data_IF_188273179206
#
_entry.id   IF_188273179206
#
_cell.length_a   1.000
_cell.length_b   1.000
_cell.length_c   1.000
_cell.angle_alpha   90.00
_cell.angle_beta   90.00
_cell.angle_gamma   90.00
#
_symmetry.space_group_name_H-M   'P 1'
#
loop_
_entity.id
_entity.type
_entity.pdbx_description
1 polymer ?
#
# COMPACT_ATOMS: atom_id res chain seq x y z
N UNK A 1 -9.30 -14.75 8.73
CA UNK A 1 -9.32 -14.29 10.03
C UNK A 1 -8.54 -12.99 10.53
N UNK A 2 -7.55 -12.84 10.01
CA UNK A 2 -6.91 -11.88 11.21
C UNK A 2 -7.24 -10.70 10.93
N UNK A 3 -6.96 -9.83 9.60
CA UNK A 3 -7.24 -8.60 9.12
C UNK A 3 -8.66 -8.09 9.20
N UNK A 4 -9.59 -9.04 8.76
CA UNK A 4 -11.05 -8.47 8.90
C UNK A 4 -11.79 -8.38 10.55
N UNK A 5 -11.00 -9.35 11.21
CA UNK A 5 -11.63 -9.40 13.09
C UNK A 5 -10.45 -8.29 13.58
N UNK A 6 -9.55 -7.97 13.54
CA UNK A 6 -8.47 -7.22 14.13
C UNK A 6 -9.09 -5.68 13.65
N UNK A 7 -9.52 -5.81 12.66
CA UNK A 7 -10.42 -4.76 12.01
C UNK A 7 -11.73 -4.52 13.07
N UNK A 8 -11.87 -5.17 13.07
CA UNK A 8 -13.46 -5.40 13.49
C UNK A 8 -13.63 -4.92 15.15
N UNK A 9 -12.72 -5.27 15.82
CA UNK A 9 -11.88 -5.64 17.29
C UNK A 9 -11.79 -3.99 17.54
N UNK A 10 -10.78 -3.84 17.10
CA UNK A 10 -10.31 -2.29 17.09
C UNK A 10 -11.28 -1.43 17.01
N UNK A 11 -12.39 -1.34 15.55
CA UNK A 11 -13.06 -0.22 15.38
C UNK A 11 -14.01 -0.64 16.55
N UNK A 12 -14.50 -1.65 17.18
CA UNK A 12 -15.59 -1.69 17.54
C UNK A 12 -15.69 -1.42 18.87
N UNK A 13 -14.30 -2.07 19.55
CA UNK A 13 -13.84 -2.08 20.93
C UNK A 13 -12.66 -1.23 21.62
N UNK A 14 -12.25 -0.62 20.65
CA UNK A 14 -11.05 0.62 21.14
C UNK A 14 -11.19 2.13 20.78
N UNK A 15 -12.34 1.87 19.22
CA UNK A 15 -12.64 3.65 18.72
C UNK A 15 -13.89 4.25 18.98
N UNK A 16 -14.91 3.19 18.68
CA UNK A 16 -15.82 3.41 18.85
C UNK A 16 -16.37 2.89 20.65
N UNK A 17 -16.01 1.98 21.45
CA UNK A 17 -16.27 1.70 22.33
C UNK A 17 -17.45 1.40 22.68
N UNK A 18 -18.27 0.28 21.74
CA UNK A 18 -19.26 0.18 21.45
C UNK A 18 -20.34 -0.47 22.83
N UNK A 19 -21.24 -0.12 23.51
CA UNK A 19 -22.35 -0.33 24.04
C UNK A 19 -23.28 -1.26 23.61
N UNK A 20 -24.10 -1.96 24.66
CA UNK A 20 -25.55 -3.12 24.39
C UNK A 20 -26.38 -1.89 24.04
N UNK A 21 -27.24 -2.57 23.25
CA UNK A 21 -28.41 -1.49 22.52
C UNK A 21 -28.03 -0.41 21.84
N UNK A 22 -26.81 0.06 21.66
CA UNK A 22 -26.15 1.28 20.71
C UNK A 22 -26.81 0.92 19.35
N UNK A 23 -26.68 1.61 18.07
CA UNK A 23 -27.40 1.64 17.05
C UNK A 23 -25.92 1.69 16.00
N UNK A 24 -25.67 0.73 15.47
CA UNK A 24 -24.71 0.38 14.57
C UNK A 24 -24.81 0.14 12.96
N UNK A 25 -24.18 1.52 12.43
CA UNK A 25 -24.51 0.81 10.75
C UNK A 25 -23.00 0.37 10.49
N UNK A 26 -23.54 -0.90 9.74
CA UNK A 26 -22.49 -1.53 8.84
C UNK A 26 -22.43 -1.37 7.49
N UNK A 27 -21.34 -1.12 6.78
CA UNK A 27 -21.59 -0.66 5.26
C UNK A 27 -21.05 -2.12 4.37
N UNK A 28 -21.34 -2.13 3.57
CA UNK A 28 -21.33 -3.12 2.70
C UNK A 28 -21.17 -4.76 3.67
N UNK A 29 -21.75 -4.70 4.01
CA UNK A 29 -21.93 -5.97 5.12
C UNK A 29 -21.62 -7.57 4.98
N UNK A 30 -22.07 -7.56 3.83
CA UNK A 30 -22.03 -9.33 3.39
C UNK A 30 -20.40 -9.31 2.36
N UNK A 31 -19.61 -8.24 3.09
CA UNK A 31 -17.90 -8.85 2.29
C UNK A 31 -17.08 -9.19 3.78
N UNK A 32 -15.98 -9.56 3.50
CA UNK A 32 -15.21 -10.19 4.92
C UNK A 32 -15.15 -9.27 6.02
N UNK A 33 -15.04 -7.69 6.40
CA UNK A 33 -15.18 -7.16 7.01
C UNK A 33 -16.18 -6.88 7.71
N UNK A 34 -17.43 -6.39 6.86
CA UNK A 34 -18.83 -6.70 7.34
C UNK A 34 -19.13 -7.85 8.08
N UNK A 35 -18.91 -9.13 7.78
CA UNK A 35 -19.21 -10.28 8.29
C UNK A 35 -18.79 -10.38 10.08
N UNK A 36 -17.36 -9.45 9.53
CA UNK A 36 -16.50 -9.94 11.13
C UNK A 36 -17.23 -8.74 12.15
N UNK A 37 -17.59 -7.31 11.48
CA UNK A 37 -18.36 -6.33 12.38
C UNK A 37 -19.50 -7.11 12.69
N UNK A 38 -20.45 -7.47 12.23
CA UNK A 38 -21.78 -8.27 12.75
C UNK A 38 -21.33 -8.85 13.68
N UNK A 39 -20.36 -10.18 13.61
CA UNK A 39 -20.49 -10.78 14.95
C UNK A 39 -19.61 -10.18 16.22
N UNK A 40 -19.01 -9.11 15.99
CA UNK A 40 -18.15 -8.79 16.92
C UNK A 40 -19.58 -7.77 17.34
N UNK A 41 -20.34 -6.79 17.00
CA UNK A 41 -21.37 -6.16 17.23
C UNK A 41 -22.32 -7.25 17.90
N UNK A 42 -22.74 -8.54 17.42
CA UNK A 42 -23.50 -9.32 18.08
C UNK A 42 -23.72 -9.66 19.26
N UNK A 43 -21.85 -10.15 19.55
CA UNK A 43 -21.29 -10.51 21.21
C UNK A 43 -21.47 -9.30 21.96
N UNK A 44 -22.10 -8.07 21.50
CA UNK A 44 -21.97 -6.98 22.18
C UNK A 44 -23.68 -6.64 23.26
N UNK A 45 -24.39 -7.01 21.75
CA UNK A 45 -25.50 -7.14 21.87
C UNK A 45 -26.11 -5.90 21.45
N UNK A 46 -25.52 -5.41 20.37
CA UNK A 46 -25.56 -3.69 19.76
C UNK A 46 -27.06 -3.87 18.84
N UNK A 47 -27.72 -2.99 18.34
CA UNK A 47 -28.81 -3.10 17.53
C UNK A 47 -28.18 -3.06 16.19
N UNK A 48 -27.87 -3.61 15.21
CA UNK A 48 -27.09 -3.66 13.99
C UNK A 48 -28.27 -3.63 12.67
N UNK A 49 -27.78 -2.31 12.18
CA UNK A 49 -28.22 -1.72 10.88
C UNK A 49 -27.14 -2.12 9.69
N UNK A 50 -27.68 -2.58 8.58
CA UNK A 50 -26.17 -2.93 7.13
C UNK A 50 -27.03 -2.04 5.86
N UNK A 51 -25.84 -1.85 5.20
CA UNK A 51 -26.09 -1.52 3.73
C UNK A 51 -25.72 -2.57 3.01
N UNK A 52 -26.30 -2.94 1.50
CA UNK A 52 -25.74 -3.69 0.72
C UNK A 52 -26.00 -3.42 -0.81
N UNK A 53 -25.85 -3.81 -1.94
CA UNK A 53 -25.86 -4.12 -3.47
C UNK A 53 -26.73 -4.78 -3.87
N UNK A 54 -26.98 -5.87 -3.19
CA UNK A 54 -27.70 -6.76 -4.05
C UNK A 54 -29.04 -7.92 -3.29
N UNK A 55 -29.97 -8.34 -4.08
CA UNK A 55 -31.08 -9.20 -3.36
C UNK A 55 -29.97 -10.63 -2.87
N UNK A 56 -29.51 -11.31 -3.39
CA UNK A 56 -29.02 -12.22 -2.80
C UNK A 56 -28.46 -12.27 -1.71
N UNK A 57 -27.01 -10.69 -1.66
CA UNK A 57 -26.85 -10.63 -0.03
C UNK A 57 -27.64 -10.30 0.85
N UNK A 58 -28.84 -9.70 0.62
CA UNK A 58 -29.69 -9.70 1.83
C UNK A 58 -30.18 -10.74 2.10
N UNK A 59 -30.71 -11.59 1.49
CA UNK A 59 -30.87 -12.90 1.88
C UNK A 59 -29.77 -13.51 2.53
N UNK A 60 -29.28 -13.44 2.32
CA UNK A 60 -27.81 -14.00 2.90
C UNK A 60 -27.71 -13.74 4.52
N UNK A 61 -27.66 -12.06 4.69
CA UNK A 61 -27.56 -11.22 6.03
C UNK A 61 -28.87 -11.97 6.95
N UNK A 62 -29.87 -12.21 5.96
CA UNK A 62 -31.06 -12.38 6.92
C UNK A 62 -31.07 -13.78 7.45
N UNK A 63 -30.73 -14.86 6.46
CA UNK A 63 -30.66 -16.55 6.75
C UNK A 63 -29.75 -16.37 7.66
N UNK A 64 -28.27 -16.21 7.76
CA UNK A 64 -27.40 -16.43 8.09
C UNK A 64 -26.47 -15.77 8.62
N UNK A 65 -27.03 -14.44 8.88
CA UNK A 65 -26.52 -13.41 10.18
C UNK A 65 -27.48 -13.39 11.14
N UNK A 66 -29.33 -13.16 10.46
CA UNK A 66 -30.04 -12.97 11.86
C UNK A 66 -30.27 -11.52 11.68
N UNK A 67 -29.92 -11.06 10.54
CA UNK A 67 -30.28 -9.42 10.72
C UNK A 67 -31.97 -8.99 10.10
N UNK A 68 -32.62 -8.55 10.86
CA UNK A 68 -33.85 -8.05 10.37
C UNK A 68 -34.05 -7.45 8.74
N UNK A 69 -35.13 -7.93 8.56
CA UNK A 69 -34.91 -6.81 6.73
C UNK A 69 -35.58 -6.01 7.07
N UNK A 70 -35.90 -5.02 8.05
CA UNK A 70 -36.48 -3.75 8.25
C UNK A 70 -35.07 -3.26 8.71
N UNK A 71 -33.96 -3.46 8.89
CA UNK A 71 -32.60 -3.27 9.04
C UNK A 71 -31.64 -3.17 8.33
N UNK A 72 -32.42 -3.58 6.66
CA UNK A 72 -31.19 -3.75 5.49
C UNK A 72 -31.30 -2.84 4.77
N UNK A 73 -30.09 -1.81 4.26
CA UNK A 73 -30.59 -0.98 3.17
C UNK A 73 -29.73 -1.15 2.22
N UNK A 74 -30.42 -0.66 1.12
CA UNK A 74 -29.47 -0.35 -0.26
C UNK A 74 -28.37 0.55 -0.15
N UNK A 75 -27.05 -0.12 -0.46
CA UNK A 75 -25.71 0.63 -0.25
C UNK A 75 -25.55 1.54 -1.91
N UNK A 76 -26.93 2.06 -2.63
CA UNK A 76 -27.36 2.91 -3.43
C UNK A 76 -28.07 3.96 -2.98
N UNK A 77 -27.39 5.22 -3.33
CA UNK A 77 -27.55 7.00 -2.50
C UNK A 77 -29.34 7.19 -2.56
N UNK A 78 -29.45 7.48 -3.54
CA UNK A 78 -31.42 8.22 -3.67
C UNK A 78 -32.14 7.87 -2.83
N UNK A 79 -32.15 6.62 -2.24
CA UNK A 79 -33.50 6.23 -1.49
C UNK A 79 -32.61 5.31 -0.49
N UNK A 80 -31.24 5.21 0.29
CA UNK A 80 -30.93 4.94 1.22
C UNK A 80 -31.12 5.41 3.23
N UNK A 81 -30.82 6.87 2.23
CA UNK A 81 -30.67 7.94 3.65
C UNK A 81 -32.04 7.75 4.31
N UNK A 82 -33.41 8.18 3.40
CA UNK A 82 -34.77 8.08 3.92
C UNK A 82 -35.06 6.82 4.82
N UNK A 83 -34.72 6.39 4.30
CA UNK A 83 -34.95 4.57 4.54
C UNK A 83 -34.57 4.50 6.36
N UNK A 84 -33.27 4.46 6.32
CA UNK A 84 -32.02 4.90 7.27
C UNK A 84 -33.09 5.73 8.40
N UNK A 85 -33.27 6.91 8.47
CA UNK A 85 -33.64 7.63 9.13
C UNK A 85 -34.73 7.42 9.63
N UNK A 86 -36.13 7.01 8.76
CA UNK A 86 -37.23 6.51 8.97
C UNK A 86 -36.94 4.93 10.40
N UNK A 87 -36.00 3.87 9.81
CA UNK A 87 -35.81 3.13 10.55
C UNK A 87 -35.53 3.30 11.91
N UNK A 88 -34.55 4.67 11.80
CA UNK A 88 -33.89 4.46 13.44
C UNK A 88 -34.78 5.83 14.19
N UNK A 89 -35.44 6.59 13.42
CA UNK A 89 -36.34 7.58 13.76
C UNK A 89 -35.66 8.66 14.33
N UNK A 90 -35.99 9.42 15.64
CA UNK A 90 -34.99 10.44 15.89
C UNK A 90 -34.04 9.88 17.06
N UNK A 91 -33.76 9.06 16.80
CA UNK A 91 -32.14 8.37 17.52
C UNK A 91 -31.03 7.93 16.87
N UNK A 92 -31.31 8.34 15.14
CA UNK A 92 -30.04 8.14 14.56
C UNK A 92 -29.37 6.68 14.64
N UNK A 93 -28.01 6.79 13.89
CA UNK A 93 -27.10 5.90 14.33
C UNK A 93 -25.86 6.22 15.27
N UNK A 94 -25.60 5.47 16.35
CA UNK A 94 -24.27 5.66 17.51
C UNK A 94 -23.13 5.65 16.93
N UNK A 95 -22.79 4.26 16.03
CA UNK A 95 -22.17 3.74 15.42
C UNK A 95 -22.25 3.76 13.90
N UNK A 96 -21.02 4.03 13.31
CA UNK A 96 -20.79 3.89 11.41
C UNK A 96 -19.62 3.35 11.46
N UNK A 97 -19.70 2.08 10.51
CA UNK A 97 -18.52 1.71 10.13
C UNK A 97 -18.37 1.09 8.59
N UNK A 98 -17.58 2.48 8.11
CA UNK A 98 -17.75 3.08 6.41
C UNK A 98 -17.04 2.86 5.80
N UNK A 99 -17.23 1.67 4.86
CA UNK A 99 -16.23 2.10 3.42
C UNK A 99 -16.92 3.00 2.18
N UNK A 100 -17.48 3.74 2.27
CA UNK A 100 -18.19 4.71 0.82
C UNK A 100 -17.47 5.47 0.93
N UNK A 101 -17.27 6.41 -0.49
CA UNK A 101 -16.50 7.36 -1.14
C UNK A 101 -17.90 8.21 -1.34
N UNK A 102 -17.08 9.53 -1.27
CA UNK A 102 -17.42 10.52 -1.96
C UNK A 102 -18.99 11.24 -1.47
N UNK A 103 -19.89 11.47 -1.81
CA UNK A 103 -21.20 11.91 -1.61
C UNK A 103 -22.01 11.15 -1.23
N UNK A 104 -21.58 9.21 -1.38
CA UNK A 104 -22.09 8.24 0.04
C UNK A 104 -21.94 8.60 1.16
N UNK A 105 -20.56 8.70 1.41
CA UNK A 105 -19.88 8.97 3.08
C UNK A 105 -20.70 10.26 3.54
N UNK A 106 -20.84 11.46 3.10
CA UNK A 106 -21.51 12.21 3.44
C UNK A 106 -23.07 12.35 3.76
N UNK A 107 -23.63 11.86 2.40
CA UNK A 107 -25.30 11.05 2.74
C UNK A 107 -25.09 10.83 4.45
N UNK A 108 -24.43 9.51 4.02
CA UNK A 108 -24.76 8.51 5.08
C UNK A 108 -24.30 9.18 6.77
N UNK A 109 -23.15 9.78 6.80
CA UNK A 109 -22.57 10.41 7.63
C UNK A 109 -23.72 11.32 8.62
N UNK A 110 -24.46 12.30 7.90
CA UNK A 110 -26.09 13.20 8.56
C UNK A 110 -26.91 12.29 9.21
N UNK A 111 -26.93 10.72 9.12
CA UNK A 111 -27.89 9.71 10.09
C UNK A 111 -26.75 9.43 11.18
N UNK A 112 -25.65 10.32 11.50
CA UNK A 112 -25.25 10.27 12.67
C UNK A 112 -26.07 10.79 14.00
N UNK A 113 -25.86 9.66 14.61
CA UNK A 113 -26.60 10.35 16.40
C UNK A 113 -25.98 11.58 17.22
N UNK A 114 -26.25 12.12 18.16
CA UNK A 114 -25.42 13.06 18.87
C UNK A 114 -24.79 12.26 19.43
N UNK A 115 -23.16 12.72 19.55
CA UNK A 115 -22.09 11.88 19.87
C UNK A 115 -21.51 10.81 19.19
N UNK A 116 -22.59 10.70 18.33
CA UNK A 116 -22.19 9.14 17.41
C UNK A 116 -20.46 9.66 16.41
N UNK A 117 -20.24 8.11 16.53
CA UNK A 117 -19.01 7.84 16.31
C UNK A 117 -19.17 7.21 14.57
N UNK A 118 -18.44 8.00 13.54
CA UNK A 118 -18.06 7.29 12.54
C UNK A 118 -16.79 7.30 12.17
N UNK A 119 -16.94 5.37 11.76
CA UNK A 119 -15.03 4.90 11.42
C UNK A 119 -15.02 4.49 10.43
N UNK A 120 -14.16 5.44 9.59
CA UNK A 120 -14.00 5.36 8.14
C UNK A 120 -12.60 4.63 7.46
N UNK A 121 -13.04 3.51 6.76
CA UNK A 121 -12.07 2.03 7.20
C UNK A 121 -12.06 2.56 5.39
N UNK A 122 -12.30 3.04 4.62
CA UNK A 122 -12.37 3.42 2.96
C UNK A 122 -11.08 4.08 2.93
N UNK A 123 -9.91 3.70 2.00
CA UNK A 123 -8.66 4.59 1.51
C UNK A 123 -9.00 5.58 0.73
N UNK A 124 -9.59 5.58 -0.44
CA UNK A 124 -9.76 6.55 -1.57
C UNK A 124 -10.25 8.13 -1.40
N UNK A 125 -10.76 8.28 -0.35
CA UNK A 125 -10.93 9.49 -0.59
C UNK A 125 -10.23 10.22 0.96
N UNK A 126 -9.32 9.57 2.05
CA UNK A 126 -8.11 10.21 2.84
C UNK A 126 -6.91 10.31 1.54
N UNK A 127 -6.41 9.42 0.36
CA UNK A 127 -5.72 9.25 -0.53
C UNK A 127 -5.92 10.44 -1.21
N UNK A 128 -7.35 10.89 -1.68
CA UNK A 128 -7.55 11.57 -2.46
C UNK A 128 -8.11 13.30 -1.94
N UNK A 129 -7.83 13.54 -0.34
CA UNK A 129 -7.73 14.91 0.16
C UNK A 129 -9.26 15.13 -0.04
N UNK A 130 -10.02 14.19 -0.30
CA UNK A 130 -11.46 14.70 -0.40
C UNK A 130 -12.27 15.32 0.89
N UNK A 131 -13.01 16.70 1.02
CA UNK A 131 -13.69 17.66 2.06
C UNK A 131 -14.52 17.04 2.59
N UNK A 132 -14.31 17.02 4.18
CA UNK A 132 -15.36 16.55 5.31
C UNK A 132 -15.94 17.75 5.57
N UNK A 133 -17.81 17.72 5.21
CA UNK A 133 -18.63 18.51 5.70
C UNK A 133 -18.43 19.11 7.18
N UNK A 134 -18.12 19.94 7.90
CA UNK A 134 -18.05 20.24 9.42
C UNK A 134 -19.42 20.39 10.26
N UNK A 135 -20.13 20.70 9.82
CA UNK A 135 -21.66 20.41 10.29
C UNK A 135 -22.35 19.27 11.00
N UNK A 136 -21.40 18.15 10.49
CA UNK A 136 -21.43 16.87 11.14
C UNK A 136 -20.91 16.67 13.01
N UNK A 137 -20.06 17.65 13.12
CA UNK A 137 -19.40 18.03 14.17
C UNK A 137 -20.27 18.93 15.38
N UNK A 138 -21.21 19.55 14.67
CA UNK A 138 -22.24 20.64 15.87
C UNK A 138 -23.36 19.45 16.68
N UNK A 139 -22.86 18.06 16.27
CA UNK A 139 -23.36 17.05 17.06
C UNK A 139 -23.08 16.56 18.22
N UNK A 140 -21.26 16.96 18.06
CA UNK A 140 -20.06 16.84 19.06
C UNK A 140 -20.01 15.24 18.90
N UNK A 141 -20.26 14.74 17.07
CA UNK A 141 -20.06 13.62 16.53
C UNK A 141 -18.22 13.25 16.71
N UNK A 142 -17.79 12.32 16.49
CA UNK A 142 -16.71 12.18 16.35
C UNK A 142 -16.35 11.12 15.22
N UNK A 143 -15.06 11.73 14.40
CA UNK A 143 -14.95 10.96 13.32
C UNK A 143 -13.51 10.36 13.03
N UNK A 144 -13.65 8.95 12.69
CA UNK A 144 -12.11 8.47 12.70
C UNK A 144 -11.48 7.89 11.13
N UNK A 145 -10.62 8.31 10.83
CA UNK A 145 -9.98 7.47 9.99
C UNK A 145 -9.46 6.12 10.17
N UNK A 146 -9.58 5.42 9.94
CA UNK A 146 -9.16 4.02 10.45
C UNK A 146 -8.49 3.09 9.43
N UNK A 147 -6.82 2.72 9.60
CA UNK A 147 -6.27 1.29 8.84
C UNK A 147 -5.84 0.46 9.65
N UNK A 148 -5.96 -0.59 9.55
CA UNK A 148 -5.63 -1.51 10.32
C UNK A 148 -3.96 -2.04 9.90
N UNK A 149 -3.54 -1.96 9.26
CA UNK A 149 -2.32 -2.15 8.50
C UNK A 149 -1.09 -0.90 8.84
N UNK A 150 -1.53 0.29 9.42
CA UNK A 150 -0.73 1.28 10.47
C UNK A 150 -0.69 1.00 11.40
N UNK A 151 -1.62 0.51 12.14
CA UNK A 151 -1.57 0.17 13.94
C UNK A 151 -0.74 -1.06 13.90
N UNK A 152 -0.93 -2.24 13.22
CA UNK A 152 -0.24 -3.49 12.69
C UNK A 152 1.56 -2.87 12.68
N UNK A 153 1.77 -1.98 11.51
CA UNK A 153 3.31 -1.23 11.20
C UNK A 153 4.06 -0.84 12.81
N UNK A 154 3.27 -0.20 13.22
CA UNK A 154 3.58 1.05 14.15
C UNK A 154 3.88 -0.08 15.65
N UNK A 155 3.25 -1.44 15.90
CA UNK A 155 2.98 -1.94 16.97
C UNK A 155 4.46 -2.58 16.56
N UNK A 156 4.81 -3.24 15.66
CA UNK A 156 5.58 -4.19 14.90
C UNK A 156 7.29 -3.00 14.80
N UNK A 157 7.05 -1.88 14.88
CA UNK A 157 7.99 -1.02 14.47
C UNK A 157 8.61 -0.66 15.84
N UNK A 158 7.52 -0.61 16.96
CA UNK A 158 7.99 -0.26 18.32
C UNK A 158 8.76 -1.49 19.02
N UNK A 159 7.77 -2.85 18.60
CA UNK A 159 8.89 -4.19 18.89
C UNK A 159 10.35 -4.37 18.49
N UNK A 160 10.06 -3.98 16.96
CA UNK A 160 11.41 -4.31 16.04
C UNK A 160 12.88 -3.67 16.88
N UNK A 161 12.74 -1.45 17.20
CA UNK A 161 13.29 -1.04 18.32
C UNK A 161 14.14 -2.22 19.32
N UNK A 162 13.73 -3.17 19.71
CA UNK A 162 13.48 -4.03 21.05
C UNK A 162 14.36 -5.50 20.19
N UNK A 163 14.04 -5.58 19.12
CA UNK A 163 14.14 -7.35 18.59
C UNK A 163 15.30 -7.36 17.36
N UNK A 164 15.07 -6.08 16.18
CA UNK A 164 16.05 -6.34 14.97
C UNK A 164 14.76 -5.90 13.92
N UNK A 165 15.19 -5.70 12.20
CA UNK A 165 13.91 -5.88 11.23
C UNK A 165 13.43 -6.90 11.25
N UNK A 166 14.28 -7.82 11.52
CA UNK A 166 13.96 -9.26 10.75
C UNK A 166 12.87 -10.38 11.41
N UNK A 167 12.40 -9.97 12.67
CA UNK A 167 12.28 -10.49 13.72
C UNK A 167 10.64 -9.70 13.41
N UNK A 168 10.31 -8.75 12.88
CA UNK A 168 9.16 -8.08 12.94
C UNK A 168 7.78 -8.57 11.80
N UNK A 169 8.59 -9.60 11.07
CA UNK A 169 7.29 -10.26 10.28
C UNK A 169 7.28 -11.47 10.81
N UNK A 170 7.63 -12.11 11.47
CA UNK A 170 7.63 -13.26 11.75
C UNK A 170 6.55 -13.18 13.26
N UNK A 171 6.77 -11.92 13.75
CA UNK A 171 5.72 -11.68 15.14
C UNK A 171 4.25 -11.31 15.18
N UNK A 172 3.67 -11.00 13.49
CA UNK A 172 2.32 -10.37 13.86
C UNK A 172 1.34 -10.63 14.76
N UNK A 173 1.46 -12.28 14.66
CA UNK A 173 0.57 -13.01 15.76
C UNK A 173 0.84 -12.36 16.99
N UNK A 174 2.04 -11.94 17.62
CA UNK A 174 2.29 -11.64 19.06
C UNK A 174 1.76 -9.81 19.55
N UNK A 175 1.18 -9.43 18.64
CA UNK A 175 0.95 -8.28 18.62
C UNK A 175 -0.68 -8.02 19.51
N UNK A 176 -0.91 -6.93 20.41
CA UNK A 176 -2.00 -7.53 21.04
C UNK A 176 -3.13 -7.68 20.65
N UNK A 177 -3.20 -7.13 19.69
CA UNK A 177 -4.69 -6.82 18.99
C UNK A 177 -5.02 -8.63 18.30
N UNK A 178 -3.91 -8.70 17.69
CA UNK A 178 -3.95 -10.51 17.55
C UNK A 178 -4.19 -11.46 18.33
N UNK A 179 -3.79 -11.07 19.68
CA UNK A 179 -3.98 -11.86 20.91
C UNK A 179 -5.27 -11.65 21.60
N UNK A 180 -5.74 -10.32 21.32
CA UNK A 180 -6.94 -9.93 21.87
C UNK A 180 -8.33 -10.68 20.63
N UNK A 181 -8.33 -10.46 19.42
CA UNK A 181 -8.82 -12.03 18.48
C UNK A 181 -8.77 -13.20 18.94
N UNK A 182 -7.21 -13.64 19.40
CA UNK A 182 -7.49 -14.49 19.35
C UNK A 182 -8.25 -15.78 20.82
N UNK A 183 -8.00 -14.32 21.88
CA UNK A 183 -9.17 -14.74 22.96
C UNK A 183 -10.69 -15.15 23.08
N UNK A 184 -11.04 -14.09 21.22
CA UNK A 184 -12.40 -13.78 21.35
C UNK A 184 -12.89 -15.35 20.15
N UNK A 185 -11.90 -15.85 19.65
CA UNK A 185 -11.86 -16.94 19.19
C UNK A 185 -11.94 -18.23 20.13
N UNK A 186 -11.00 -18.41 21.07
CA UNK A 186 -11.30 -19.26 22.11
C UNK A 186 -12.19 -19.73 22.76
N UNK A 187 -13.02 -18.51 22.95
CA UNK A 187 -14.09 -18.41 23.90
C UNK A 187 -15.32 -18.59 22.82
N UNK A 188 -14.92 -18.84 21.72
CA UNK A 188 -16.32 -18.84 20.47
C UNK A 188 -17.23 -17.63 20.23
N UNK A 189 -16.88 -16.39 20.91
CA UNK A 189 -17.27 -15.34 20.60
C UNK A 189 -17.51 -14.69 18.87
N UNK A 190 -15.90 -15.10 18.58
CA UNK A 190 -15.90 -14.96 17.00
C UNK A 190 -15.72 -15.96 16.13
N UNK A 191 -15.87 -16.17 15.23
CA UNK A 191 -15.82 -17.74 14.31
C UNK A 191 -15.34 -17.43 12.97
N UNK A 192 -14.83 -18.23 12.00
CA UNK A 192 -14.20 -18.16 11.12
C UNK A 192 -15.47 -17.58 10.03
N UNK A 193 -15.29 -16.97 9.14
CA UNK A 193 -16.32 -16.61 8.30
C UNK A 193 -16.47 -18.20 7.57
N UNK A 194 -17.83 -18.13 7.48
CA UNK A 194 -18.22 -19.22 6.95
C UNK A 194 -18.26 -19.58 5.15
N UNK A 195 -18.31 -18.49 4.82
CA UNK A 195 -18.16 -18.15 2.91
C UNK A 195 -16.90 -17.66 2.68
N UNK A 196 -15.61 -18.73 2.28
CA UNK A 196 -14.50 -18.54 1.46
C UNK A 196 -14.74 -19.44 0.23
N UNK A 197 -14.88 -18.31 -0.68
CA UNK A 197 -15.05 -18.92 -2.25
C UNK A 197 -13.05 -19.52 -2.18
N UNK A 198 -12.90 -20.87 -2.27
CA UNK A 198 -11.33 -20.63 -2.64
C UNK A 198 -11.42 -20.48 -4.25
N UNK A 199 -10.27 -20.28 -5.04
CA UNK A 199 -9.77 -20.28 -6.27
C UNK A 199 -8.18 -21.04 -6.22
N UNK A 200 -8.19 -22.15 -7.06
CA UNK A 200 -6.55 -22.62 -7.32
C UNK A 200 -5.25 -21.80 -7.40
N UNK A 201 -4.52 -21.45 -7.00
CA UNK A 201 -3.46 -20.57 -7.25
C UNK A 201 -3.16 -19.89 -9.05
N UNK A 202 -3.38 -21.83 -9.69
CA UNK A 202 -3.23 -21.33 -11.51
C UNK A 202 -4.06 -20.08 -11.74
N UNK A 203 -5.38 -20.03 -10.89
CA UNK A 203 -6.66 -19.40 -11.56
C UNK A 203 -6.59 -18.01 -10.73
N UNK A 204 -5.48 -17.44 -10.47
CA UNK A 204 -5.68 -16.32 -9.91
C UNK A 204 -6.39 -15.06 -10.44
N UNK A 205 -6.26 -14.90 -11.82
CA UNK A 205 -6.44 -13.93 -12.86
C UNK A 205 -8.28 -14.37 -12.78
N UNK A 206 -8.75 -15.56 -12.43
CA UNK A 206 -10.06 -15.64 -12.46
C UNK A 206 -11.06 -15.01 -10.66
N UNK A 207 -10.12 -15.50 -9.96
CA UNK A 207 -10.46 -14.99 -9.10
C UNK A 207 -9.96 -13.24 -8.22
N UNK A 208 -9.33 -12.53 -9.49
CA UNK A 208 -9.10 -11.40 -9.22
C UNK A 208 -10.05 -10.94 -10.25
N UNK A 209 -10.93 -11.53 -11.18
CA UNK A 209 -12.24 -10.86 -11.78
C UNK A 209 -13.42 -10.94 -11.27
N UNK A 210 -13.45 -11.89 -10.55
CA UNK A 210 -14.81 -12.53 -9.63
C UNK A 210 -14.35 -11.41 -8.56
N UNK A 211 -13.52 -11.40 -7.64
CA UNK A 211 -13.49 -10.50 -6.78
C UNK A 211 -13.84 -8.88 -7.45
N UNK A 212 -13.18 -8.36 -8.97
CA UNK A 212 -13.80 -7.21 -9.46
C UNK A 212 -15.32 -6.78 -9.51
N UNK A 213 -15.71 -7.64 -9.53
CA UNK A 213 -17.53 -8.02 -9.78
C UNK A 213 -18.18 -7.77 -9.03
N UNK A 214 -17.92 -7.42 -7.97
CA UNK A 214 -18.24 -7.58 -6.46
C UNK A 214 -19.76 -8.04 -5.93
N UNK A 215 -19.52 -8.96 -6.68
CA UNK A 215 -20.76 -10.27 -6.53
C UNK A 215 -20.17 -11.22 -5.10
N UNK A 216 -19.23 -11.32 -4.99
CA UNK A 216 -18.65 -12.49 -3.42
C UNK A 216 -19.71 -11.96 -2.36
N UNK A 217 -19.74 -12.86 -1.50
CA UNK A 217 -19.84 -12.88 -0.02
C UNK A 217 -18.58 -13.54 0.71
N UNK A 218 -18.55 -13.00 1.99
CA UNK A 218 -16.97 -12.92 2.62
C UNK A 218 -16.15 -13.03 2.08
N UNK A 219 -14.79 -13.75 2.18
CA UNK A 219 -13.53 -13.84 1.23
C UNK A 219 -13.15 -14.77 0.28
N UNK A 220 -12.53 -14.53 -0.71
CA UNK A 220 -11.56 -14.81 -1.83
C UNK A 220 -10.30 -15.71 -1.09
N UNK A 221 -10.11 -16.39 -0.98
CA UNK A 221 -8.62 -17.33 -1.13
C UNK A 221 -7.96 -17.96 -2.35
N UNK A 222 -6.77 -17.58 -2.49
CA UNK A 222 -6.37 -18.75 -3.33
C UNK A 222 -5.38 -20.02 -2.73
N UNK A 223 -5.51 -20.86 -3.46
CA UNK A 223 -5.21 -22.29 -2.85
C UNK A 223 -4.11 -22.83 -3.10
N UNK A 224 -2.94 -23.48 -2.09
CA UNK A 224 -2.08 -24.11 -2.97
C UNK A 224 -2.20 -25.90 -2.37
N UNK A 225 -2.97 -26.39 -2.78
CA UNK A 225 -3.36 -27.38 -1.86
C UNK A 225 -3.13 -28.62 -3.36
N UNK A 226 -3.32 -28.32 -4.54
CA UNK A 226 -2.99 -29.21 -5.69
C UNK A 226 -1.49 -28.86 -5.88
N UNK A 227 -1.06 -29.90 -5.39
CA UNK A 227 0.26 -30.05 -5.60
C UNK A 227 1.08 -29.36 -7.44
N UNK A 228 0.29 -30.24 -7.80
CA UNK A 228 0.56 -30.02 -9.93
C UNK A 228 0.17 -28.79 -10.32
N UNK A 229 -0.37 -28.05 -9.82
CA UNK A 229 -0.52 -26.48 -9.93
C UNK A 229 0.62 -25.70 -10.67
N UNK A 230 0.18 -25.56 -12.69
CA UNK A 230 1.02 -25.00 -12.65
C UNK A 230 0.90 -23.09 -13.23
N UNK A 231 1.78 -22.49 -12.21
CA UNK A 231 1.66 -21.00 -12.10
C UNK A 231 2.30 -20.15 -12.89
N UNK A 232 1.76 -19.68 -14.24
CA UNK A 232 2.89 -18.88 -14.58
C UNK A 232 3.68 -17.65 -13.94
N UNK A 233 5.06 -17.93 -13.78
CA UNK A 233 5.99 -17.02 -12.96
C UNK A 233 6.58 -16.06 -14.28
N UNK A 234 6.63 -14.79 -13.78
CA UNK A 234 7.44 -13.86 -14.45
C UNK A 234 8.87 -13.70 -13.95
N UNK A 235 9.65 -13.68 -15.07
CA UNK A 235 10.74 -14.32 -14.77
C UNK A 235 11.38 -12.74 -14.16
N UNK A 236 11.81 -12.81 -12.43
CA UNK A 236 12.27 -11.37 -12.53
C UNK A 236 13.92 -11.71 -12.58
N UNK A 237 14.42 -10.72 -13.49
CA UNK A 237 15.97 -10.08 -13.84
C UNK A 237 16.15 -10.23 -12.69
N UNK A 238 17.76 -11.35 -12.36
CA UNK A 238 18.45 -11.00 -11.45
C UNK A 238 18.40 -10.01 -10.23
N UNK A 239 18.88 -9.42 -9.30
CA UNK A 239 18.86 -8.14 -9.03
C UNK A 239 20.71 -7.84 -8.91
N UNK A 240 20.87 -7.13 -9.74
CA UNK A 240 21.87 -6.40 -10.12
C UNK A 240 22.68 -6.14 -8.74
N UNK A 241 24.10 -6.13 -8.18
CA UNK A 241 24.85 -5.80 -7.51
C UNK A 241 25.91 -5.62 -7.83
N UNK A 242 26.42 -4.57 -7.39
CA UNK A 242 27.82 -3.83 -7.77
C UNK A 242 28.94 -4.35 -6.44
N UNK A 243 30.36 -4.59 -7.25
CA UNK A 243 30.93 -4.80 -5.79
C UNK A 243 31.74 -3.31 -4.99
N UNK A 244 31.61 -3.18 -4.18
CA UNK A 244 31.62 -1.44 -3.65
C UNK A 244 33.14 -1.37 -3.30
N UNK A 245 33.72 -2.48 -3.98
CA UNK A 245 35.54 -2.29 -3.51
C UNK A 245 35.87 -2.45 -5.20
N UNK A 246 35.39 -2.06 -5.87
CA UNK A 246 35.45 -1.97 -7.70
C UNK A 246 35.49 -0.46 -7.93
N UNK A 247 36.43 -0.39 -8.79
CA UNK A 247 35.94 0.89 -9.88
C UNK A 247 35.28 0.53 -11.13
N UNK A 248 34.49 1.77 -11.69
CA UNK A 248 33.71 1.83 -12.12
C UNK A 248 33.78 3.05 -13.23
N UNK A 249 34.06 2.65 -14.45
CA UNK A 249 34.25 3.71 -15.01
C UNK A 249 33.45 4.11 -15.95
N UNK A 250 33.28 5.65 -16.04
CA UNK A 250 31.91 6.52 -16.69
C UNK A 250 33.00 7.41 -17.45
N UNK A 251 32.02 7.07 -19.04
CA UNK A 251 33.11 8.16 -20.31
C UNK A 251 32.07 8.87 -20.38
N UNK A 252 32.05 10.15 -20.43
CA UNK A 252 31.72 11.29 -21.59
C UNK A 252 30.19 12.02 -20.76
N UNK A 253 29.79 11.64 -19.51
CA UNK A 253 28.24 12.12 -19.19
C UNK A 253 28.10 12.16 -17.56
N UNK A 254 28.11 13.25 -17.55
CA UNK A 254 27.48 13.83 -16.11
C UNK A 254 26.55 14.51 -16.19
N UNK A 255 25.86 14.95 -17.31
CA UNK A 255 24.62 15.04 -17.91
C UNK A 255 23.72 14.36 -17.26
N UNK A 256 21.96 14.44 -17.81
CA UNK A 256 20.97 13.79 -16.92
C UNK A 256 21.04 12.42 -16.62
N UNK A 257 21.35 11.73 -17.91
CA UNK A 257 21.72 10.03 -17.73
C UNK A 257 22.67 9.18 -17.40
N UNK A 258 24.40 10.11 -17.31
CA UNK A 258 24.79 9.58 -16.79
C UNK A 258 24.76 9.88 -15.41
N UNK A 259 24.10 10.87 -14.54
CA UNK A 259 23.64 11.02 -13.36
C UNK A 259 22.80 9.97 -12.66
N UNK A 260 22.13 9.68 -13.33
CA UNK A 260 20.98 8.77 -12.65
C UNK A 260 21.39 7.15 -12.91
N UNK A 261 22.71 6.89 -13.54
CA UNK A 261 23.00 5.67 -14.04
C UNK A 261 23.73 5.72 -12.79
N UNK A 262 24.86 6.83 -12.23
CA UNK A 262 25.77 6.95 -11.21
C UNK A 262 24.85 6.39 -10.10
N UNK A 263 24.04 7.21 -9.98
CA UNK A 263 22.87 7.12 -8.60
C UNK A 263 22.45 5.64 -8.75
N UNK A 264 22.12 5.25 -9.57
CA UNK A 264 21.24 3.87 -9.55
C UNK A 264 22.27 2.83 -9.07
N UNK A 265 23.85 2.99 -9.60
CA UNK A 265 24.69 2.01 -9.47
C UNK A 265 25.17 1.93 -7.89
N UNK A 266 24.95 3.59 -7.43
CA UNK A 266 25.46 3.58 -5.86
C UNK A 266 24.14 2.67 -4.77
N UNK A 267 22.70 3.31 -5.42
CA UNK A 267 21.81 2.48 -4.87
C UNK A 267 21.95 0.70 -5.15
N UNK A 268 22.79 -0.06 -6.03
CA UNK A 268 23.14 -1.68 -6.34
C UNK A 268 24.24 -1.59 -5.79
N UNK A 269 25.31 -0.91 -4.64
CA UNK A 269 26.53 -1.24 -4.05
C UNK A 269 27.52 -0.47 -4.38
N UNK A 270 27.49 0.37 -5.85
CA UNK A 270 28.94 0.48 -7.10
C UNK A 270 29.25 1.95 -5.64
N UNK A 271 30.77 1.93 -5.18
CA UNK A 271 31.37 3.24 -4.23
C UNK A 271 32.26 3.98 -5.04
N UNK A 272 33.12 3.09 -6.36
CA UNK A 272 34.28 4.14 -6.55
C UNK A 272 33.75 4.47 -8.30
N UNK A 273 34.09 5.61 -8.46
CA UNK A 273 33.59 5.86 -9.73
C UNK A 273 35.11 6.80 -10.47
N UNK A 274 35.46 6.60 -11.67
CA UNK A 274 36.24 7.27 -12.17
C UNK A 274 35.85 7.65 -13.46
N UNK A 275 35.32 9.19 -14.29
CA UNK A 275 34.93 9.74 -14.85
C UNK A 275 35.57 10.42 -15.79
N UNK A 276 35.26 9.70 -17.31
CA UNK A 276 36.61 10.67 -18.12
C UNK A 276 35.25 11.48 -19.15
N UNK A 277 36.34 12.78 -18.85
CA UNK A 277 35.58 13.78 -19.88
C UNK A 277 36.74 14.66 -20.48
N UNK A 278 36.67 15.66 -21.53
CA UNK A 278 36.80 16.23 -22.17
C UNK A 278 37.95 17.29 -21.73
N UNK A 279 36.57 18.18 -20.99
CA UNK A 279 36.96 19.48 -19.88
C UNK A 279 38.37 19.41 -18.65
N UNK A 280 37.59 17.58 -17.83
CA UNK A 280 38.19 17.81 -16.79
C UNK A 280 37.14 18.49 -15.61
N UNK A 281 36.56 18.90 -16.13
CA UNK A 281 35.60 19.92 -15.14
C UNK A 281 34.48 19.25 -15.05
N UNK A 282 33.44 19.10 -13.75
CA UNK A 282 31.83 18.65 -13.55
C UNK A 282 30.99 19.81 -14.36
N UNK A 283 29.98 19.53 -15.20
CA UNK A 283 29.12 20.70 -14.87
C UNK A 283 28.38 21.18 -13.62
N UNK A 284 27.96 22.46 -13.47
CA UNK A 284 27.19 22.99 -11.86
C UNK A 284 26.32 21.83 -11.64
N UNK A 285 25.47 21.67 -12.37
CA UNK A 285 24.51 20.40 -11.69
C UNK A 285 24.80 19.14 -11.34
N UNK A 286 26.21 18.38 -11.83
CA UNK A 286 26.53 17.35 -11.45
C UNK A 286 27.29 17.69 -9.79
N UNK A 287 27.60 18.73 -9.90
CA UNK A 287 28.57 19.10 -8.50
C UNK A 287 27.60 18.84 -6.74
N UNK A 288 26.37 18.90 -7.26
CA UNK A 288 24.95 18.41 -6.24
C UNK A 288 25.15 17.59 -6.33
N UNK A 289 25.21 16.09 -7.20
CA UNK A 289 25.14 14.95 -6.67
C UNK A 289 26.37 14.37 -6.52
N UNK A 290 27.48 15.26 -7.02
CA UNK A 290 28.78 14.48 -6.95
C UNK A 290 28.79 14.73 -5.28
N UNK A 291 28.33 15.67 -4.72
CA UNK A 291 28.70 16.77 -2.86
C UNK A 291 27.61 15.20 -2.19
N UNK A 292 26.38 14.70 -2.60
CA UNK A 292 25.37 14.01 -1.61
C UNK A 292 25.73 12.58 -2.10
N UNK A 293 26.36 12.27 -2.71
CA UNK A 293 27.31 11.16 -3.12
C UNK A 293 28.31 10.66 -2.50
N UNK A 294 29.64 11.86 -2.13
CA UNK A 294 30.24 11.79 -1.54
C UNK A 294 29.75 11.80 0.23
N UNK A 295 28.87 12.55 0.40
CA UNK A 295 28.50 12.62 1.87
C UNK A 295 27.65 10.95 2.51
N UNK A 296 27.49 10.33 1.37
CA UNK A 296 26.79 8.90 1.49
C UNK A 296 28.48 7.70 1.40
N UNK A 297 29.86 8.42 1.28
CA UNK A 297 31.15 7.65 0.90
C UNK A 297 31.10 7.11 -0.41
N UNK A 298 30.47 7.55 -0.94
CA UNK A 298 30.95 7.02 -2.50
C UNK A 298 32.47 7.99 -2.92
N UNK A 299 33.65 7.28 -3.55
CA UNK A 299 34.32 8.18 -4.41
C UNK A 299 34.11 8.41 -5.65
N UNK A 300 34.54 9.48 -6.54
CA UNK A 300 34.35 9.97 -7.28
C UNK A 300 35.35 10.50 -8.02
N UNK A 301 36.19 10.28 -8.96
CA UNK A 301 37.08 11.13 -9.57
C UNK A 301 37.19 11.36 -10.68
N UNK A 302 37.17 12.63 -11.28
CA UNK A 302 37.03 13.44 -12.87
C UNK A 302 38.58 13.56 -13.20
N UNK A 303 38.63 12.69 -14.41
CA UNK A 303 39.85 13.18 -15.17
C UNK A 303 39.82 13.54 -16.77
N UNK A 304 40.78 15.16 -16.76
CA UNK A 304 40.58 14.88 -17.99
C UNK A 304 41.07 13.84 -19.43
N UNK A 305 40.11 13.35 -20.18
CA UNK A 305 40.80 12.12 -21.27
C UNK A 305 39.86 12.58 -22.38
N UNK A 306 40.49 12.37 -23.32
CA UNK A 306 39.65 12.26 -24.71
C UNK A 306 39.78 10.90 -25.16
N UNK A 307 38.62 10.30 -24.84
CA UNK A 307 38.54 8.98 -25.59
C UNK A 307 39.12 8.44 -27.09
N UNK A 308 38.84 8.86 -27.83
CA UNK A 308 39.27 9.33 -29.14
C UNK A 308 40.92 8.89 -29.17
N UNK A 309 41.91 9.96 -28.04
CA UNK A 309 42.94 9.75 -28.04
C UNK A 309 43.21 8.29 -27.24
N UNK A 310 43.88 7.39 -27.88
CA UNK A 310 44.47 6.17 -27.68
C UNK A 310 45.34 6.17 -26.33
N UNK A 311 45.97 7.26 -26.32
CA UNK A 311 47.38 7.33 -25.54
C UNK A 311 46.68 7.79 -24.08
N UNK A 312 46.37 9.36 -24.11
CA UNK A 312 45.22 9.50 -23.09
C UNK A 312 44.45 8.75 -22.56
N UNK A 313 43.64 7.54 -23.27
CA UNK A 313 43.13 6.74 -21.96
C UNK A 313 44.05 5.54 -21.28
N UNK A 314 44.96 5.21 -22.12
CA UNK A 314 46.07 4.41 -21.72
C UNK A 314 46.71 4.42 -20.67
N UNK A 315 46.97 6.16 -20.56
CA UNK A 315 47.42 7.01 -18.92
C UNK A 315 46.14 6.94 -17.74
N UNK A 316 45.59 7.39 -18.17
CA UNK A 316 43.78 7.32 -17.27
C UNK A 316 43.89 6.06 -16.68
N UNK A 317 43.68 5.08 -17.76
CA UNK A 317 43.22 3.90 -17.05
C UNK A 317 44.41 3.45 -16.02
N UNK A 318 45.48 3.41 -16.63
CA UNK A 318 46.58 3.09 -15.67
C UNK A 318 46.94 4.11 -14.51
N UNK A 319 46.44 5.21 -14.02
CA UNK A 319 45.86 5.86 -12.88
C UNK A 319 44.92 5.15 -12.20
N UNK A 320 43.54 5.10 -12.83
CA UNK A 320 42.54 4.69 -12.15
C UNK A 320 42.85 3.49 -11.45
N UNK A 321 43.52 2.57 -11.94
CA UNK A 321 43.59 0.53 -11.60
C UNK A 321 44.71 0.78 -10.50
N UNK A 322 45.07 1.72 -10.36
CA UNK A 322 45.81 1.77 -9.01
C UNK A 322 45.15 1.97 -7.55
N UNK A 323 43.75 2.44 -7.89
CA UNK A 323 43.01 2.60 -6.55
C UNK A 323 42.06 0.99 -6.08
N UNK A 324 41.69 0.33 -7.45
CA UNK A 324 41.22 -0.85 -6.90
C UNK A 324 40.98 -1.59 -8.72
N UNK A 325 40.22 -2.86 -8.78
CA UNK A 325 39.88 -3.45 -9.87
C UNK A 325 38.86 -2.55 -10.62
N UNK A 326 39.13 -2.29 -11.97
CA UNK A 326 38.42 -1.91 -13.14
C UNK A 326 37.14 -3.28 -13.47
N UNK A 327 35.91 -2.92 -13.00
CA UNK A 327 34.93 -4.19 -13.09
C UNK A 327 34.06 -3.71 -13.98
N UNK A 328 33.77 -2.58 -14.80
CA UNK A 328 32.50 -1.83 -15.32
C UNK A 328 32.82 -0.55 -15.86
N UNK A 329 32.87 -0.75 -17.21
CA UNK A 329 33.13 0.68 -18.29
C UNK A 329 31.94 0.83 -18.41
N UNK A 330 31.72 2.37 -18.53
CA UNK A 330 30.20 2.53 -19.28
C UNK A 330 30.57 3.34 -20.62
N UNK A 331 30.40 3.46 -21.49
CA UNK A 331 30.86 4.56 -22.41
C UNK A 331 29.11 5.33 -22.87
N UNK A 332 28.87 6.68 -22.71
CA UNK A 332 28.08 7.31 -22.63
C UNK A 332 28.13 8.92 -23.12
N UNK A 333 29.56 8.84 -23.64
CA UNK A 333 30.37 9.87 -24.80
C UNK A 333 29.18 10.14 -25.88
N UNK A 334 28.56 11.05 -26.09
CA UNK A 334 28.07 11.47 -27.33
C UNK A 334 28.24 12.97 -27.48
N UNK A 335 28.29 13.43 -28.79
CA UNK A 335 28.25 14.82 -29.43
C UNK A 335 27.28 14.92 -30.49
N UNK A 336 25.82 15.57 -30.56
CA UNK A 336 25.24 15.73 -31.37
C UNK A 336 25.47 16.58 -32.20
N UNK A 337 25.88 16.46 -33.20
CA UNK A 337 25.56 17.69 -34.38
C UNK A 337 24.89 17.31 -35.50
N UNK A 338 23.42 17.66 -35.08
CA UNK A 338 21.99 17.23 -35.94
C UNK A 338 21.85 18.22 -36.86
N UNK A 339 22.37 17.63 -38.27
CA UNK A 339 21.64 18.95 -39.64
C UNK A 339 20.94 18.23 -40.11
N UNK A 340 20.35 18.55 -41.00
CA UNK A 340 20.17 18.39 -42.67
C UNK A 340 20.83 17.81 -43.21
N UNK A 341 20.62 16.74 -43.94
CA UNK A 341 21.71 16.07 -44.90
C UNK A 341 22.49 16.80 -45.92
N UNK A 342 22.22 18.22 -46.91
CA UNK A 342 22.70 18.85 -47.46
C UNK A 342 23.82 19.69 -47.06
N UNK A 343 23.37 19.86 -45.44
CA UNK A 343 24.24 20.55 -44.90
C UNK A 343 25.24 19.92 -43.87
N UNK A 344 25.10 18.95 -44.09
CA UNK A 344 26.82 17.82 -43.39
C UNK A 344 27.58 18.24 -43.84
N UNK A 345 28.86 18.33 -43.28
CA UNK A 345 30.21 18.28 -43.50
C UNK A 345 30.93 17.24 -44.01
N UNK A 346 31.76 17.09 -44.73
CA UNK A 346 32.71 15.98 -45.00
C UNK A 346 33.48 15.44 -43.68
N UNK A 347 33.88 16.76 -42.94
CA UNK A 347 34.74 16.44 -41.68
C UNK A 347 34.12 15.40 -40.47
N UNK A 348 32.94 15.59 -40.84
CA UNK A 348 31.66 14.98 -39.90
C UNK A 348 31.82 13.09 -40.01
#
# INVERSE_FOLDING_TARGET
>A
MPVVFGTAVYALFHLAQLEKNEKVLIQSAAGGLGLAVIQVAQSVGADIYVTMGTQTKMNYLAEYCGIDRSHVFSSRPASSTSAMMQATGSKRFDVMVSSSNGTIMQETARCLSNRGIFIHVGRVDVQSYTALAMNIFERNATFSSFDFAKIVEEELRLQAGKFGKFVSNLCVNETRLFKEVDGLLNRGIVSPSSSIKAFDIAELDQALLYFSKGTHIGKIAGSFEKERSLVPMLNIPPSVRFDGHAIYVIVGDLGGLGRSIIQWMVEHGARNFVIFNRSGTPPKEALILIDELTQQGVSIHIHKCDVVDKSSVYDTIRVASKDGPIKGIMHAAVVLEDRLFRNLLYSQ
#
